data_IF_221304179902
#
_entry.id   IF_221304179902
#
_cell.length_a   1.000
_cell.length_b   1.000
_cell.length_c   1.000
_cell.angle_alpha   90.00
_cell.angle_beta   90.00
_cell.angle_gamma   90.00
#
_symmetry.space_group_name_H-M   'P 1'
#
loop_
_entity.id
_entity.type
_entity.pdbx_description
1 polymer ?
#
# COMPACT_ATOMS: atom_id res chain seq x y z
N UNK A 1 7.58 -28.11 -13.95
CA UNK A 1 7.73 -27.03 -14.54
C UNK A 1 6.64 -26.20 -13.76
N UNK A 2 7.02 -25.61 -12.17
CA UNK A 2 6.04 -24.65 -11.50
C UNK A 2 5.66 -23.74 -12.31
N UNK A 3 4.53 -23.25 -11.94
CA UNK A 3 3.90 -21.80 -13.27
C UNK A 3 4.64 -20.67 -12.66
N UNK A 4 5.16 -19.83 -13.51
CA UNK A 4 5.89 -18.95 -13.20
C UNK A 4 4.96 -17.72 -12.85
N UNK A 5 5.23 -17.20 -11.70
CA UNK A 5 4.17 -16.33 -11.38
C UNK A 5 4.56 -15.39 -12.19
N UNK A 6 3.31 -14.59 -12.74
CA UNK A 6 2.65 -13.71 -13.95
C UNK A 6 3.09 -12.70 -13.57
N UNK A 7 4.17 -12.59 -14.74
CA UNK A 7 5.15 -11.52 -14.64
C UNK A 7 4.15 -10.29 -15.32
N UNK A 8 3.90 -9.14 -14.12
CA UNK A 8 2.74 -7.71 -15.30
C UNK A 8 4.13 -6.94 -15.32
N UNK A 9 3.60 -7.39 -16.73
CA UNK A 9 4.30 -6.59 -18.33
C UNK A 9 4.21 -5.03 -18.31
N UNK A 10 3.13 -4.75 -17.64
CA UNK A 10 3.44 -3.13 -17.47
C UNK A 10 3.58 -2.50 -16.05
N UNK A 11 4.40 -3.26 -15.15
CA UNK A 11 5.01 -2.53 -14.39
C UNK A 11 6.34 -3.03 -14.46
N UNK A 12 6.41 -1.65 -14.64
CA UNK A 12 8.90 -2.23 -15.22
C UNK A 12 8.88 -2.58 -13.79
N UNK A 13 10.21 -3.45 -13.91
CA UNK A 13 11.39 -3.53 -12.09
C UNK A 13 11.88 -2.43 -12.05
N UNK A 14 11.04 -1.59 -10.78
CA UNK A 14 11.40 -0.95 -10.46
C UNK A 14 12.61 -0.52 -9.49
N UNK A 15 14.01 0.16 -10.05
CA UNK A 15 15.07 0.95 -9.20
C UNK A 15 14.45 0.96 -7.60
N UNK A 16 14.70 0.93 -6.28
CA UNK A 16 14.50 0.76 -5.41
C UNK A 16 14.07 2.33 -4.61
N UNK A 17 12.81 2.80 -4.74
CA UNK A 17 12.32 4.09 -4.68
C UNK A 17 12.12 3.89 -3.25
N UNK A 18 11.87 4.91 -2.13
CA UNK A 18 11.35 4.87 -1.04
C UNK A 18 10.50 6.61 -1.11
N UNK A 19 9.31 6.10 -0.98
CA UNK A 19 8.67 6.96 -1.08
C UNK A 19 7.61 7.45 0.20
N UNK A 20 7.85 9.23 0.44
CA UNK A 20 7.69 9.11 1.92
C UNK A 20 5.83 9.69 1.85
N UNK A 21 5.50 9.21 2.72
CA UNK A 21 3.59 9.50 2.82
C UNK A 21 3.87 10.58 3.90
N UNK A 22 2.65 11.62 3.94
CA UNK A 22 2.37 12.53 5.18
C UNK A 22 0.92 11.41 5.36
N UNK A 23 0.82 12.17 6.63
CA UNK A 23 -0.32 11.36 7.70
C UNK A 23 -0.47 12.37 8.87
N UNK A 24 -1.88 13.21 9.33
CA UNK A 24 -1.90 13.65 10.08
C UNK A 24 -2.35 12.98 11.94
N UNK A 25 -2.18 11.86 11.51
CA UNK A 25 -1.88 10.76 12.73
C UNK A 25 -1.10 9.85 12.36
N UNK A 26 0.47 9.80 12.43
CA UNK A 26 1.76 8.35 11.94
C UNK A 26 1.01 7.67 12.92
N UNK A 27 0.40 7.52 13.98
CA UNK A 27 0.44 6.11 15.04
C UNK A 27 -0.65 5.81 14.37
N UNK A 28 -1.95 6.36 14.14
CA UNK A 28 -3.17 5.61 13.42
C UNK A 28 -3.07 5.14 11.86
N UNK A 29 -2.25 5.53 11.00
CA UNK A 29 -1.95 5.64 9.86
C UNK A 29 -0.87 4.34 9.98
N UNK A 30 0.24 3.81 10.89
CA UNK A 30 1.12 2.60 10.92
C UNK A 30 0.37 1.77 11.30
N UNK A 31 -0.63 1.84 12.18
CA UNK A 31 -1.64 0.63 12.71
C UNK A 31 -2.69 0.20 11.64
N UNK A 32 -3.17 1.40 10.56
CA UNK A 32 -3.90 0.87 9.58
C UNK A 32 -3.43 0.18 8.47
N UNK A 33 -2.26 0.76 8.33
CA UNK A 33 -1.39 0.52 6.88
C UNK A 33 -0.76 -0.79 7.40
N UNK A 34 -0.65 -1.47 8.69
CA UNK A 34 -0.36 -2.90 8.88
C UNK A 34 -0.96 -4.39 8.92
N UNK A 35 -2.22 -3.40 9.77
CA UNK A 35 -3.44 -4.17 9.94
C UNK A 35 -4.41 -4.81 8.46
N UNK A 36 -4.50 -3.26 7.74
CA UNK A 36 -5.16 -3.40 6.33
C UNK A 36 -4.47 -3.98 5.43
N UNK A 37 -3.29 -3.42 5.17
CA UNK A 37 -2.66 -3.67 4.03
C UNK A 37 -1.26 -4.82 4.08
N UNK A 38 -1.32 -5.29 5.46
CA UNK A 38 0.14 -6.14 5.66
C UNK A 38 1.09 -5.17 5.84
N UNK A 39 1.76 -3.83 5.67
CA UNK A 39 3.13 -3.38 6.17
C UNK A 39 3.67 -3.79 7.22
N UNK A 40 4.73 -3.89 7.37
CA UNK A 40 5.38 -4.08 9.30
C UNK A 40 6.36 -3.15 9.47
N UNK A 41 6.12 -2.69 10.55
CA UNK A 41 6.89 -1.29 11.43
C UNK A 41 8.14 -1.64 11.22
N UNK A 42 9.39 -1.12 10.49
CA UNK A 42 10.75 -1.78 11.19
C UNK A 42 11.26 -0.47 11.89
N UNK A 43 11.26 1.05 12.01
CA UNK A 43 11.11 1.76 13.04
C UNK A 43 10.60 3.15 12.95
N UNK A 44 10.36 3.33 14.51
CA UNK A 44 9.99 4.81 14.11
C UNK A 44 10.52 5.77 15.20
N UNK A 45 11.02 7.01 14.90
CA UNK A 45 11.50 8.20 16.25
C UNK A 45 10.02 8.97 16.17
N UNK A 46 9.71 8.76 17.52
CA UNK A 46 8.37 9.57 18.25
C UNK A 46 7.27 8.99 17.58
N UNK A 47 6.47 10.40 17.12
CA UNK A 47 5.09 10.53 16.85
C UNK A 47 5.17 11.02 15.57
N UNK A 48 6.24 11.20 14.86
CA UNK A 48 6.29 12.23 13.50
C UNK A 48 7.04 11.72 12.19
N UNK A 49 7.74 10.58 12.62
CA UNK A 49 7.89 9.40 11.22
C UNK A 49 8.79 8.35 11.65
N UNK A 50 7.94 7.49 10.93
CA UNK A 50 8.55 5.82 10.33
C UNK A 50 8.85 5.27 9.38
N UNK A 51 9.56 4.63 9.18
CA UNK A 51 9.41 3.50 8.11
C UNK A 51 9.14 2.05 8.14
N UNK A 52 7.99 1.28 7.30
CA UNK A 52 7.18 0.69 7.03
C UNK A 52 7.67 -0.17 5.53
N UNK A 53 7.87 -1.36 6.04
CA UNK A 53 8.20 -2.33 4.94
C UNK A 53 6.89 -3.11 3.89
N UNK A 54 7.55 -3.60 3.14
CA UNK A 54 5.99 -4.15 2.53
C UNK A 54 7.27 -5.17 0.99
N UNK A 55 7.02 -6.54 1.54
CA UNK A 55 8.32 -7.48 1.10
C UNK A 55 9.03 -7.00 1.02
N UNK A 56 9.76 -6.68 -0.52
CA UNK A 56 11.23 -6.32 -0.74
C UNK A 56 11.38 -4.40 -0.99
N UNK A 57 10.01 -4.05 -0.78
CA UNK A 57 9.85 -2.28 -0.35
C UNK A 57 10.12 -1.60 0.60
N UNK A 58 10.30 -0.29 0.80
CA UNK A 58 10.24 0.35 1.86
C UNK A 58 9.36 1.49 1.39
N UNK A 59 8.60 1.67 3.01
CA UNK A 59 8.10 3.05 2.60
C UNK A 59 8.49 4.06 4.11
N UNK A 60 8.63 5.67 4.04
CA UNK A 60 8.38 6.23 5.13
C UNK A 60 7.01 7.03 5.39
N UNK A 61 6.91 7.20 6.47
CA UNK A 61 5.82 7.94 6.79
C UNK A 61 6.28 9.24 7.63
N UNK A 62 6.04 10.32 7.06
CA UNK A 62 5.87 11.80 8.26
C UNK A 62 4.57 12.28 8.58
N UNK A 63 4.54 12.90 9.75
CA UNK A 63 3.75 13.71 9.78
C UNK A 63 3.38 14.63 8.81
N UNK A 64 2.02 15.14 8.53
CA UNK A 64 1.54 16.57 7.87
C UNK A 64 0.34 17.19 8.70
N UNK A 65 0.56 18.45 8.40
CA UNK A 65 -0.35 19.12 9.10
C UNK A 65 -1.48 19.33 8.66
N UNK A 66 -2.15 18.57 7.22
CA UNK A 66 -3.26 18.20 6.78
C UNK A 66 -3.20 16.97 6.05
N UNK A 67 -4.45 16.58 5.57
CA UNK A 67 -4.36 15.27 4.68
C UNK A 67 -3.98 16.08 3.58
N UNK A 68 -2.81 15.22 2.54
CA UNK A 68 -2.64 15.01 1.27
C UNK A 68 -2.72 13.94 0.73
N UNK A 69 -3.40 14.61 -0.73
CA UNK A 69 -3.73 13.55 -1.87
C UNK A 69 -2.47 12.70 -2.28
N UNK A 70 -2.63 11.30 -2.16
CA UNK A 70 -1.11 10.24 -2.30
C UNK A 70 -1.87 9.22 -2.81
N UNK A 71 -0.83 8.62 -3.96
CA UNK A 71 -1.19 7.56 -4.49
C UNK A 71 -0.14 5.95 -4.05
N UNK A 72 0.15 5.31 -3.96
CA UNK A 72 1.50 4.10 -3.79
C UNK A 72 0.65 2.94 -4.50
N UNK A 73 1.62 2.53 -5.53
CA UNK A 73 1.53 1.36 -6.07
C UNK A 73 2.35 0.00 -5.84
N UNK A 74 1.88 -1.02 -5.06
CA UNK A 74 2.56 -2.11 -4.38
C UNK A 74 2.42 -2.97 -5.22
N UNK A 75 3.71 -3.98 -5.82
CA UNK A 75 3.20 -4.94 -6.17
C UNK A 75 2.74 -6.27 -4.94
N UNK A 76 2.08 -7.10 -5.43
CA UNK A 76 1.18 -8.44 -4.57
C UNK A 76 1.35 -9.31 -5.76
N UNK A 77 1.96 -10.78 -4.60
CA UNK A 77 1.47 -11.92 -5.55
C UNK A 77 0.42 -12.39 -5.85
N UNK A 78 -0.95 -12.17 -4.87
CA UNK A 78 -2.02 -12.46 -4.96
C UNK A 78 -3.03 -10.97 -4.96
N UNK A 79 -3.14 -10.70 -5.93
CA UNK A 79 -4.09 -9.02 -6.16
C UNK A 79 -5.64 -9.43 -5.43
N UNK A 80 -6.18 -10.51 -5.44
CA UNK A 80 -7.66 -11.04 -5.34
C UNK A 80 -7.28 -11.49 -3.52
N UNK A 81 -6.70 -11.89 -3.04
CA UNK A 81 -6.73 -12.53 -1.57
C UNK A 81 -6.31 -11.01 -0.88
N UNK A 82 -5.49 -10.00 -1.63
CA UNK A 82 -4.93 -8.89 -0.36
C UNK A 82 -6.00 -7.69 -0.98
N UNK A 83 -6.55 -7.76 -1.74
CA UNK A 83 -8.04 -6.93 -2.16
C UNK A 83 -9.60 -7.34 -1.15
N UNK A 84 -9.55 -8.75 -0.37
CA UNK A 84 -10.73 -9.58 0.20
C UNK A 84 -10.46 -9.16 1.43
N UNK A 85 -8.87 -9.04 1.77
CA UNK A 85 -8.71 -9.04 3.13
C UNK A 85 -8.30 -7.50 3.42
N UNK A 86 -7.96 -6.37 2.40
CA UNK A 86 -8.37 -5.38 3.15
C UNK A 86 -9.83 -4.50 2.54
N UNK A 87 -10.48 -5.39 2.15
CA UNK A 87 -12.24 -5.34 2.36
C UNK A 87 -12.65 -5.76 3.68
N UNK A 88 -12.01 -6.82 4.14
CA UNK A 88 -12.68 -7.33 5.50
C UNK A 88 -12.07 -6.36 6.98
N UNK A 89 -11.17 -5.99 6.54
CA UNK A 89 -10.42 -4.69 7.47
C UNK A 89 -10.88 -3.53 7.44
N UNK A 90 -12.06 -2.88 6.50
CA UNK A 90 -13.04 -1.89 6.22
C UNK A 90 -12.18 -0.45 5.56
N UNK A 91 -11.43 -1.23 4.54
CA UNK A 91 -10.55 -0.03 3.39
C UNK A 91 -11.73 0.03 2.59
N UNK A 92 -11.86 1.43 2.32
CA UNK A 92 -12.71 2.17 1.25
C UNK A 92 -12.09 1.77 -0.32
N UNK A 93 -12.83 0.27 -0.87
CA UNK A 93 -11.91 0.23 -2.44
C UNK A 93 -13.14 1.73 -3.29
N UNK A 94 -12.17 2.15 -3.88
CA UNK A 94 -12.73 3.34 -4.81
C UNK A 94 -12.45 2.54 -6.19
N UNK A 95 -11.88 1.33 -6.39
CA UNK A 95 -11.98 0.87 -7.62
C UNK A 95 -11.71 -0.80 -7.32
N UNK A 96 -12.63 -1.58 -7.61
CA UNK A 96 -12.36 -2.85 -7.75
C UNK A 96 -11.42 -3.34 -8.58
N UNK A 97 -10.90 -4.49 -8.04
CA UNK A 97 -9.99 -5.26 -9.01
C UNK A 97 -10.67 -5.76 -10.20
N UNK A 98 -9.89 -4.57 -11.47
CA UNK A 98 -10.45 -5.15 -12.76
C UNK A 98 -9.23 -6.22 -13.17
N UNK A 99 -9.28 -7.16 -14.29
CA UNK A 99 -8.44 -7.39 -14.82
C UNK A 99 -8.93 -6.49 -16.34
N UNK A 100 -7.45 -5.67 -16.21
CA UNK A 100 -6.71 -4.90 -17.42
C UNK A 100 -6.85 -5.77 -18.57
N UNK A 101 -6.81 -5.16 -20.10
CA UNK A 101 -6.86 -5.67 -20.95
C UNK A 101 -5.11 -6.41 -20.67
N UNK A 102 -4.26 -6.21 -20.49
CA UNK A 102 -2.77 -6.11 -20.05
C UNK A 102 -2.48 -6.91 -18.81
N UNK A 103 -3.38 -8.03 -18.69
CA UNK A 103 -3.15 -9.17 -17.39
C UNK A 103 -2.43 -8.25 -16.99
N UNK A 104 -3.23 -7.51 -16.23
CA UNK A 104 -2.73 -6.33 -14.92
C UNK A 104 -4.17 -6.53 -14.15
N UNK A 105 -4.02 -7.31 -12.99
CA UNK A 105 -5.20 -6.80 -11.56
C UNK A 105 -4.51 -6.00 -11.17
N UNK A 106 -5.57 -4.78 -11.02
CA UNK A 106 -5.16 -4.10 -9.97
C UNK A 106 -6.10 -3.52 -9.29
N UNK A 107 -6.22 -3.08 -7.99
CA UNK A 107 -7.25 -2.05 -7.19
C UNK A 107 -6.86 -1.00 -6.71
N UNK A 108 -7.50 0.01 -6.50
CA UNK A 108 -7.23 0.90 -5.61
C UNK A 108 -8.19 1.31 -4.40
N UNK A 109 -7.76 1.25 -3.48
CA UNK A 109 -7.87 1.75 -2.34
C UNK A 109 -7.58 2.67 -1.60
N UNK A 110 -8.04 3.40 -0.62
CA UNK A 110 -7.71 4.82 0.60
C UNK A 110 -6.53 4.22 1.20
N UNK A 111 -5.68 4.99 1.26
CA UNK A 111 -4.56 4.50 1.88
C UNK A 111 -4.81 5.76 3.22
N UNK A 112 -5.61 6.12 3.85
CA UNK A 112 -6.32 7.48 4.44
C UNK A 112 -7.69 6.94 5.24
N UNK A 113 -7.78 6.30 6.21
CA UNK A 113 -9.13 6.37 6.71
C UNK A 113 -9.93 7.47 7.25
N UNK A 114 -8.78 8.59 7.21
CA UNK A 114 -9.30 10.02 7.65
C UNK A 114 -9.26 11.07 6.77
N UNK A 115 -9.26 10.68 4.97
CA UNK A 115 -9.87 11.15 4.13
C UNK A 115 -11.76 10.59 3.66
N UNK A 116 -12.53 11.60 3.80
CA UNK A 116 -13.76 11.00 2.92
C UNK A 116 -14.09 11.98 2.22
#
# INVERSE_FOLDING_TARGET
>A
MAPQPNVNRSMPDCSIIIPVLGYTDVVAAIGYLTKTFGFTERWRTGNHRAQLSFGNGAIAITDATSPIPQHLMVRVADVIAHHDHALEQGASILQPGKNSKYRCTKFRCYFDPFIH
#
